data_IF_686616449400
#
_entry.id   IF_686616449400
#
_cell.length_a   1.000
_cell.length_b   1.000
_cell.length_c   1.000
_cell.angle_alpha   90.00
_cell.angle_beta   90.00
_cell.angle_gamma   90.00
#
_symmetry.space_group_name_H-M   'P 1'
#
loop_
_entity.id
_entity.type
_entity.pdbx_description
1 polymer ?
#
# COMPACT_ATOMS: atom_id res chain seq x y z
N UNK A 1 2.04 2.20 -17.34
CA UNK A 1 2.25 3.24 -18.47
C UNK A 1 3.51 3.68 -18.25
N UNK A 2 4.65 3.11 -17.83
CA UNK A 2 5.89 3.80 -17.76
C UNK A 2 6.74 2.57 -19.11
N UNK A 3 7.26 2.78 -20.01
CA UNK A 3 8.11 2.30 -21.00
C UNK A 3 9.05 2.16 -20.57
N UNK A 4 9.72 1.18 -20.74
CA UNK A 4 11.32 1.01 -20.37
C UNK A 4 12.15 2.12 -21.01
N UNK A 5 11.66 2.90 -21.71
CA UNK A 5 12.77 3.74 -22.50
C UNK A 5 12.80 5.19 -21.62
N UNK A 6 12.33 5.47 -20.43
CA UNK A 6 12.40 6.59 -19.53
C UNK A 6 12.47 6.77 -18.44
N UNK A 7 13.75 7.40 -17.38
CA UNK A 7 14.04 6.54 -16.06
C UNK A 7 12.88 8.41 -15.93
N UNK A 8 12.14 7.75 -14.80
CA UNK A 8 11.05 8.68 -14.00
C UNK A 8 11.58 9.36 -12.87
N UNK A 9 11.98 10.00 -12.05
CA UNK A 9 12.99 10.92 -10.82
C UNK A 9 11.49 10.45 -9.84
N UNK A 10 11.83 9.97 -8.52
CA UNK A 10 11.03 9.09 -7.70
C UNK A 10 10.45 10.51 -7.42
N UNK A 11 10.50 11.40 -7.32
CA UNK A 11 9.37 12.36 -7.06
C UNK A 11 8.45 12.78 -7.69
N UNK A 12 9.03 12.69 -9.18
CA UNK A 12 7.99 13.05 -10.29
C UNK A 12 7.16 12.03 -10.42
N UNK A 13 7.40 10.34 -10.11
CA UNK A 13 6.80 9.23 -9.61
C UNK A 13 5.67 9.41 -8.62
N UNK A 14 6.06 9.80 -7.69
CA UNK A 14 5.21 10.32 -6.41
C UNK A 14 4.13 11.18 -6.66
N UNK A 15 4.69 12.16 -7.45
CA UNK A 15 3.12 13.16 -7.76
C UNK A 15 2.31 12.40 -8.91
N UNK A 16 2.96 12.19 -9.89
CA UNK A 16 1.75 11.18 -10.66
C UNK A 16 0.96 10.20 -10.26
N UNK A 17 1.29 9.64 -9.14
CA UNK A 17 0.60 8.40 -8.40
C UNK A 17 -0.42 9.76 -7.52
N UNK A 18 0.02 10.55 -7.11
CA UNK A 18 -0.83 11.53 -6.53
C UNK A 18 -1.91 12.05 -7.02
N UNK A 19 -1.83 12.75 -8.26
CA UNK A 19 -2.72 13.25 -9.06
C UNK A 19 -3.44 12.12 -9.53
N UNK A 20 -3.03 10.83 -9.94
CA UNK A 20 -3.94 10.15 -10.50
C UNK A 20 -4.73 9.52 -9.52
N UNK A 21 -4.58 9.72 -8.04
CA UNK A 21 -5.53 9.48 -6.93
C UNK A 21 -6.61 10.55 -6.61
N UNK A 22 -5.94 11.49 -6.44
CA UNK A 22 -6.92 12.75 -6.52
C UNK A 22 -7.78 13.17 -7.21
N UNK A 23 -7.22 12.58 -8.71
CA UNK A 23 -8.83 11.94 -9.83
C UNK A 23 -9.44 11.10 -9.91
N UNK A 24 -8.64 9.53 -8.86
CA UNK A 24 -9.86 8.94 -8.34
C UNK A 24 -10.91 9.07 -7.42
N UNK A 25 -10.13 9.96 -6.21
CA UNK A 25 -10.81 10.39 -5.09
C UNK A 25 -11.95 11.16 -5.40
N UNK A 26 -12.16 11.75 -6.65
CA UNK A 26 -13.18 12.90 -6.95
C UNK A 26 -13.77 12.04 -7.63
N UNK A 27 -13.36 11.87 -8.54
CA UNK A 27 -14.82 11.45 -9.47
C UNK A 27 -15.42 9.47 -9.27
N UNK A 28 -14.85 9.04 -8.30
CA UNK A 28 -14.98 7.43 -7.83
C UNK A 28 -15.58 7.13 -6.52
N UNK A 29 -13.81 7.61 -5.85
CA UNK A 29 -14.37 7.38 -4.06
C UNK A 29 -15.42 8.06 -3.49
N UNK A 30 -15.55 9.25 -3.49
CA UNK A 30 -16.11 10.11 -2.85
C UNK A 30 -17.63 10.43 -3.23
N UNK A 31 -17.80 10.34 -4.62
CA UNK A 31 -19.63 9.74 -4.85
C UNK A 31 -20.35 8.76 -4.69
N UNK A 32 -18.84 7.52 -4.56
CA UNK A 32 -19.70 6.31 -4.19
C UNK A 32 -20.11 6.10 -2.40
N UNK A 33 -19.12 6.97 -1.81
CA UNK A 33 -19.29 6.64 -0.22
C UNK A 33 -20.30 7.89 -0.15
N UNK A 34 -20.53 9.04 -0.70
CA UNK A 34 -21.75 9.89 -0.56
C UNK A 34 -23.17 9.16 -0.77
N UNK A 35 -23.05 8.10 -1.56
CA UNK A 35 -24.25 7.29 -1.70
C UNK A 35 -24.51 6.13 -1.00
N UNK A 36 -23.74 5.80 -0.18
CA UNK A 36 -23.51 4.47 0.90
C UNK A 36 -22.50 3.39 0.48
N UNK A 37 -22.23 3.64 -0.65
CA UNK A 37 -21.67 2.70 -1.49
C UNK A 37 -20.11 2.22 -0.86
N UNK A 38 -19.75 0.96 -0.37
CA UNK A 38 -18.65 0.46 0.29
C UNK A 38 -17.95 0.24 -0.94
N UNK A 39 -16.20 0.70 -0.30
CA UNK A 39 -15.44 0.64 -1.49
C UNK A 39 -14.54 -0.04 -0.82
N UNK A 40 -13.83 -1.01 -1.87
CA UNK A 40 -12.52 -1.99 -1.39
C UNK A 40 -11.98 -1.62 -2.32
N UNK A 41 -10.47 -1.43 -2.04
CA UNK A 41 -9.11 -0.84 -3.01
C UNK A 41 -8.15 -2.18 -2.73
N UNK A 42 -7.82 -2.99 -3.84
CA UNK A 42 -6.13 -2.96 -3.50
C UNK A 42 -5.25 -2.19 -3.76
N UNK A 43 -4.51 -1.82 -2.90
CA UNK A 43 -3.77 -0.68 -2.68
C UNK A 43 -4.25 0.76 -2.18
N UNK A 44 -3.41 1.79 -1.97
CA UNK A 44 -4.07 2.90 -1.66
C UNK A 44 -2.95 3.88 -1.47
N UNK A 45 -3.13 4.99 -0.96
CA UNK A 45 -2.23 6.29 -0.32
C UNK A 45 -1.24 5.68 0.44
N UNK A 46 -0.98 4.96 1.35
CA UNK A 46 -0.03 4.23 2.10
C UNK A 46 0.92 3.27 1.59
N UNK A 47 0.20 2.79 0.29
CA UNK A 47 1.75 2.28 -0.62
C UNK A 47 2.77 3.13 -0.84
N UNK A 48 2.15 4.69 -1.82
CA UNK A 48 2.64 5.47 -2.21
C UNK A 48 3.43 6.14 -1.07
N UNK A 49 3.37 6.17 0.39
CA UNK A 49 4.21 6.90 1.62
C UNK A 49 4.77 5.76 1.93
N UNK A 50 4.72 4.22 1.72
CA UNK A 50 5.56 3.17 2.17
C UNK A 50 6.85 3.17 0.98
N UNK A 51 6.02 2.66 -0.74
CA UNK A 51 7.30 2.78 -1.66
C UNK A 51 8.06 3.81 -2.13
N UNK A 52 7.07 5.09 -2.03
CA UNK A 52 8.18 6.35 -2.44
C UNK A 52 8.94 6.93 -1.57
N UNK A 53 8.06 6.73 -0.15
CA UNK A 53 8.67 8.06 1.04
C UNK A 53 10.00 7.07 1.74
N UNK A 54 9.73 5.67 1.99
CA UNK A 54 10.53 4.74 2.56
C UNK A 54 11.41 4.12 1.69
N UNK A 55 10.78 3.38 0.44
CA UNK A 55 11.59 2.18 -0.30
C UNK A 55 12.31 3.54 -1.15
N UNK A 56 12.42 4.12 -1.72
CA UNK A 56 12.62 5.43 -2.80
C UNK A 56 13.40 6.61 -1.43
N UNK A 57 13.28 6.38 -0.53
CA UNK A 57 14.12 7.49 0.36
C UNK A 57 13.84 8.85 -0.08
N UNK A 58 12.36 8.98 -0.58
CA UNK A 58 11.59 10.56 -0.49
C UNK A 58 11.41 11.08 1.00
N UNK A 59 10.92 10.17 1.88
CA UNK A 59 10.91 10.81 3.48
C UNK A 59 9.81 10.29 3.86
N UNK A 60 8.95 9.80 4.57
CA UNK A 60 7.88 9.07 5.27
C UNK A 60 6.73 10.77 5.01
N UNK A 61 6.96 11.05 6.04
CA UNK A 61 6.21 13.19 6.21
C UNK A 61 6.29 13.47 4.86
N UNK A 62 7.01 13.82 4.07
CA UNK A 62 6.68 14.29 2.56
C UNK A 62 5.68 13.66 1.56
N UNK A 63 5.66 12.37 1.50
CA UNK A 63 4.53 11.75 0.71
C UNK A 63 3.59 11.50 1.80
N UNK A 64 3.58 11.31 2.54
CA UNK A 64 1.89 11.49 3.40
C UNK A 64 1.28 13.04 3.26
N UNK A 65 2.04 14.10 3.53
CA UNK A 65 1.62 15.17 3.44
C UNK A 65 1.18 15.56 1.57
N UNK A 66 2.13 14.81 0.45
CA UNK A 66 1.26 15.01 -0.76
C UNK A 66 0.22 13.89 -0.74
N UNK A 67 -0.26 12.78 -0.51
CA UNK A 67 -0.80 12.36 -0.40
C UNK A 67 -2.39 12.31 0.17
N UNK A 68 -2.11 13.22 1.88
CA UNK A 68 -2.81 13.56 2.40
C UNK A 68 -4.00 15.00 1.18
N UNK A 69 -2.96 16.20 0.56
CA UNK A 69 -4.14 16.83 -0.21
C UNK A 69 -4.54 15.98 -0.97
N UNK A 70 -3.88 15.02 -1.81
CA UNK A 70 -4.55 13.61 -2.79
C UNK A 70 -5.97 13.31 -2.41
N UNK A 71 -5.77 13.03 -1.40
CA UNK A 71 -6.75 12.14 -0.28
C UNK A 71 -8.69 12.81 0.01
N UNK A 72 -8.08 13.94 0.15
CA UNK A 72 -9.30 15.19 0.59
C UNK A 72 -9.84 14.88 1.68
N UNK A 73 -9.19 13.56 2.52
CA UNK A 73 -10.20 13.50 3.82
C UNK A 73 -10.38 11.82 3.68
N UNK A 74 -10.33 11.27 2.45
CA UNK A 74 -11.01 9.95 1.39
C UNK A 74 -9.67 8.95 1.90
N UNK A 75 -8.81 8.47 3.31
CA UNK A 75 -8.47 7.71 4.01
C UNK A 75 -9.31 6.60 3.83
N UNK A 76 -8.47 5.15 4.24
CA UNK A 76 -9.18 3.84 4.31
C UNK A 76 -9.54 4.22 5.79
N UNK A 77 -10.65 3.68 5.77
CA UNK A 77 -11.37 3.51 7.45
C UNK A 77 -10.38 2.22 8.05
N UNK A 78 -10.21 1.24 6.95
CA UNK A 78 -9.44 -0.18 7.20
C UNK A 78 -8.65 -0.62 6.36
N UNK A 79 -7.53 -1.08 6.66
CA UNK A 79 -6.52 -1.69 6.24
C UNK A 79 -5.72 -3.00 6.64
N UNK A 80 -6.18 -3.88 5.88
CA UNK A 80 -5.37 -5.39 5.66
C UNK A 80 -3.69 -5.00 5.41
N UNK A 81 -3.12 -5.89 6.36
CA UNK A 81 -1.77 -5.98 5.71
C UNK A 81 -1.36 -7.25 5.90
N UNK A 82 -1.37 -7.88 4.65
CA UNK A 82 -0.67 -9.17 4.41
C UNK A 82 0.87 -9.11 4.35
N UNK A 83 1.33 -9.26 5.65
CA UNK A 83 2.75 -9.68 5.57
C UNK A 83 3.16 -10.72 5.39
N UNK A 84 4.47 -10.90 5.00
CA UNK A 84 4.91 -12.04 4.38
C UNK A 84 6.58 -11.45 4.11
N UNK A 85 7.31 -12.27 4.52
CA UNK A 85 9.00 -12.10 4.64
C UNK A 85 9.32 -11.91 3.47
N UNK A 86 9.95 -10.70 2.43
CA UNK A 86 9.98 -10.77 1.16
C UNK A 86 11.21 -11.78 0.48
N UNK A 87 11.83 -12.52 1.23
CA UNK A 87 12.81 -13.92 0.52
C UNK A 87 11.77 -14.88 0.38
N UNK A 88 10.23 -15.17 1.62
CA UNK A 88 9.51 -15.92 1.20
C UNK A 88 8.71 -15.57 -0.25
N UNK A 89 8.10 -14.50 -0.19
CA UNK A 89 7.35 -14.18 -0.90
C UNK A 89 8.23 -14.06 -2.66
N UNK A 90 9.24 -13.70 -2.71
CA UNK A 90 10.22 -13.85 -3.93
C UNK A 90 10.05 -15.18 -4.61
N UNK A 91 10.71 -16.34 -3.53
CA UNK A 91 10.00 -17.76 -4.06
C UNK A 91 8.71 -18.30 -4.19
N UNK A 92 7.90 -17.90 -3.78
CA UNK A 92 6.95 -17.80 -4.32
C UNK A 92 6.28 -17.48 -5.56
N UNK A 93 6.74 -16.59 -5.91
CA UNK A 93 6.53 -16.00 -7.54
C UNK A 93 7.48 -16.80 -8.42
N UNK A 94 8.57 -17.50 -8.52
CA UNK A 94 8.75 -18.24 -8.58
C UNK A 94 10.30 -17.64 -9.83
N UNK A 95 10.67 -16.24 -9.43
CA UNK A 95 11.17 -15.43 -9.83
C UNK A 95 12.61 -15.35 -9.20
N UNK A 96 13.05 -16.69 -9.08
CA UNK A 96 13.84 -17.14 -8.58
C UNK A 96 15.92 -16.47 -8.69
N UNK A 97 15.36 -15.95 -10.58
CA UNK A 97 17.25 -16.46 -10.76
C UNK A 97 17.79 -15.02 -11.05
N UNK A 98 16.94 -13.87 -11.18
CA UNK A 98 17.60 -12.73 -10.98
C UNK A 98 16.59 -11.37 -10.60
N UNK A 99 16.56 -11.22 -9.08
CA UNK A 99 16.34 -10.44 -8.11
C UNK A 99 18.25 -10.26 -7.32
N UNK A 100 18.28 -8.90 -7.42
CA UNK A 100 19.70 -8.46 -7.04
C UNK A 100 19.56 -7.99 -5.93
N UNK A 101 20.80 -8.24 -5.15
CA UNK A 101 20.92 -7.38 -3.46
C UNK A 101 19.85 -6.98 -3.56
N UNK A 102 19.93 -5.43 -3.86
CA UNK A 102 19.54 -4.20 -4.61
C UNK A 102 18.06 -3.90 -4.11
N UNK A 103 17.41 -4.72 -4.74
CA UNK A 103 16.25 -5.36 -4.96
C UNK A 103 15.94 -6.00 -3.47
N UNK A 104 15.86 -6.89 -2.86
CA UNK A 104 15.52 -7.52 -1.95
C UNK A 104 15.75 -6.40 -0.76
N UNK A 105 17.13 -5.93 -0.67
CA UNK A 105 17.10 -4.62 0.68
C UNK A 105 15.58 -3.61 0.04
N UNK A 106 15.31 -3.19 -1.41
CA UNK A 106 14.22 -2.60 -1.39
C UNK A 106 12.99 -2.82 -0.82
N UNK A 107 12.86 -4.33 -1.18
CA UNK A 107 11.55 -4.74 -0.53
C UNK A 107 11.59 -5.20 1.16
N UNK A 108 12.28 -5.43 1.67
CA UNK A 108 12.65 -5.28 2.89
C UNK A 108 12.39 -3.46 3.88
N UNK A 109 12.84 -2.78 3.11
CA UNK A 109 12.92 -1.45 3.64
C UNK A 109 10.90 -1.18 3.05
N UNK A 110 10.70 -1.49 2.48
CA UNK A 110 9.00 -1.49 2.09
C UNK A 110 8.05 -2.64 3.31
N UNK A 111 8.38 -3.64 3.59
CA UNK A 111 7.95 -4.62 4.55
C UNK A 111 7.90 -3.72 5.76
N UNK A 112 9.38 -2.65 5.62
CA UNK A 112 9.00 -2.56 7.19
C UNK A 112 8.42 -1.40 7.91
N UNK A 113 8.39 -0.30 6.31
CA UNK A 113 7.57 0.72 6.35
C UNK A 113 6.29 0.39 6.32
N UNK A 114 5.37 -0.91 5.58
CA UNK A 114 4.02 -0.87 6.35
C UNK A 114 3.91 -1.60 7.70
N UNK A 115 4.95 -2.02 8.05
CA UNK A 115 4.88 -2.54 9.75
C UNK A 115 4.88 -1.11 10.32
N UNK A 116 5.80 -0.24 10.47
CA UNK A 116 5.99 1.26 10.91
C UNK A 116 5.08 2.01 11.07
N UNK A 117 3.57 1.98 9.88
CA UNK A 117 2.15 2.42 9.13
C UNK A 117 1.70 1.61 10.29
N UNK A 118 1.84 0.19 10.74
CA UNK A 118 0.78 0.17 11.08
C UNK A 118 0.85 0.32 12.44
N UNK A 119 1.94 0.14 12.74
CA UNK A 119 1.77 0.80 14.27
C UNK A 119 1.56 2.18 14.74
N UNK A 120 1.76 3.01 13.84
CA UNK A 120 1.10 4.53 13.79
C UNK A 120 -0.13 4.71 13.61
N UNK A 121 -0.88 3.59 13.02
CA UNK A 121 -2.25 4.20 12.14
C UNK A 121 -3.04 2.40 13.48
N UNK A 122 -2.73 2.04 14.09
CA UNK A 122 -3.09 0.80 14.68
C UNK A 122 -4.53 0.63 14.72
N UNK A 123 -5.37 1.61 15.08
CA UNK A 123 -7.06 1.93 15.07
C UNK A 123 -7.11 1.24 13.56
N UNK A 124 -6.90 1.30 12.59
CA UNK A 124 -7.41 1.08 11.09
C UNK A 124 -6.50 -0.04 10.31
N UNK A 125 -5.46 -0.59 11.32
CA UNK A 125 -4.77 -1.95 10.58
C UNK A 125 -5.23 -2.70 11.10
N UNK A 126 -5.27 -3.49 10.35
CA UNK A 126 -4.97 -5.63 10.88
C UNK A 126 -3.95 -6.00 9.94
N UNK A 127 -2.46 -6.10 10.42
CA UNK A 127 -1.48 -7.48 10.25
C UNK A 127 -1.98 -8.53 10.31
N UNK A 128 -1.65 -8.97 9.08
CA UNK A 128 -1.92 -10.68 8.93
C UNK A 128 -1.04 -11.68 8.21
N UNK A 129 -0.68 -12.63 9.37
CA UNK A 129 0.56 -13.45 8.57
C UNK A 129 0.07 -14.26 7.47
N UNK A 130 0.59 -13.19 6.11
CA UNK A 130 0.24 -14.21 4.59
C UNK A 130 0.79 -15.51 4.95
N UNK A 131 1.37 -16.24 5.63
CA UNK A 131 1.91 -17.62 5.16
C UNK A 131 1.40 -18.68 6.16
N UNK A 132 0.31 -18.30 6.57
CA UNK A 132 -0.82 -19.04 7.55
C UNK A 132 -2.04 -19.28 6.29
N UNK A 133 -2.86 -20.50 6.76
CA UNK A 133 -3.63 -20.92 6.26
C UNK A 133 -5.13 -19.44 5.36
N UNK A 134 -4.84 -19.60 4.27
CA UNK A 134 -6.13 -18.78 3.81
C UNK A 134 -7.82 -18.43 4.40
N UNK A 135 -8.31 -20.12 4.76
CA UNK A 135 -9.40 -19.84 5.03
C UNK A 135 -9.19 -19.17 6.76
N UNK A 136 -8.12 -19.47 7.60
CA UNK A 136 -8.35 -18.99 9.08
C UNK A 136 -7.79 -17.34 8.89
N UNK A 137 -7.05 -17.19 8.00
CA UNK A 137 -6.84 -15.57 7.31
C UNK A 137 -7.85 -15.29 7.39
N UNK A 138 -9.04 -15.17 6.30
CA UNK A 138 -10.14 -15.25 5.92
C UNK A 138 -10.94 -14.76 7.72
N UNK A 139 -11.50 -15.85 8.19
CA UNK A 139 -11.88 -15.46 9.29
C UNK A 139 -11.25 -14.18 10.21
N UNK A 140 -10.06 -14.34 10.70
CA UNK A 140 -9.54 -12.94 10.88
C UNK A 140 -10.05 -11.93 10.22
N UNK A 141 -9.89 -11.74 9.46
CA UNK A 141 -10.43 -10.54 8.53
C UNK A 141 -12.07 -10.45 8.93
N UNK A 142 -12.81 -11.25 8.66
CA UNK A 142 -14.40 -11.20 9.07
C UNK A 142 -14.29 -10.45 10.07
N UNK A 143 -14.49 -11.31 10.91
CA UNK A 143 -13.91 -10.72 12.10
C UNK A 143 -13.60 -9.33 12.21
N UNK A 144 -12.89 -9.03 12.44
CA UNK A 144 -12.56 -7.60 12.16
C UNK A 144 -13.12 -6.51 11.64
N UNK A 145 -13.69 -6.88 10.19
CA UNK A 145 -14.70 -6.35 9.57
C UNK A 145 -16.40 -6.22 9.96
N UNK A 146 -16.24 -7.19 10.90
CA UNK A 146 -17.55 -6.91 11.32
C UNK A 146 -18.84 -7.77 10.52
N UNK A 147 -18.29 -8.61 9.13
CA UNK A 147 -18.69 -8.89 8.55
C UNK A 147 -19.17 -10.77 8.68
N UNK A 148 -20.67 -10.77 8.82
CA UNK A 148 -21.13 -12.28 9.54
C UNK A 148 -21.01 -13.30 8.25
#
# INVERSE_FOLDING_TARGET
>A
MLSHEYTVEPLTEALLFSANRANLIGEIIKPSIENGIKIISDRSAYSSVVYQGVGRGLGFDKIYEINDVAVDGYWPEKVILLDIDPEVSLKRQKINDRIGSSELDFFKKVREGYLQLSEKFNENFLVIDATLDLTDNLKTIYKWLELD
#
